data_IF_377503204831
#
_entry.id   IF_377503204831
#
_cell.length_a   1.000
_cell.length_b   1.000
_cell.length_c   1.000
_cell.angle_alpha   90.00
_cell.angle_beta   90.00
_cell.angle_gamma   90.00
#
_symmetry.space_group_name_H-M   'P 1'
#
loop_
_entity.id
_entity.type
_entity.pdbx_description
1 polymer ?
#
# COMPACT_ATOMS: atom_id res chain seq x y z
N UNK A 1 -22.15 -7.81 18.21
CA UNK A 1 -21.69 -9.45 18.12
C UNK A 1 -22.81 -9.44 16.82
N UNK A 2 -21.69 -10.42 16.19
CA UNK A 2 -22.13 -10.80 14.58
C UNK A 2 -22.59 -12.32 14.80
N UNK A 3 -23.53 -12.59 14.61
CA UNK A 3 -24.43 -14.33 14.82
C UNK A 3 -23.73 -15.02 14.26
N UNK A 4 -23.26 -15.27 12.87
CA UNK A 4 -22.24 -15.78 11.92
C UNK A 4 -20.67 -16.02 12.01
N UNK A 5 -20.03 -15.10 13.32
CA UNK A 5 -18.99 -15.67 13.16
C UNK A 5 -18.81 -16.38 14.49
N UNK A 6 -18.04 -17.34 14.48
CA UNK A 6 -17.19 -18.71 15.33
C UNK A 6 -15.96 -17.95 15.48
N UNK A 7 -14.89 -18.02 16.56
CA UNK A 7 -13.72 -18.13 17.04
C UNK A 7 -13.42 -19.24 17.25
N UNK A 8 -11.90 -19.92 16.58
CA UNK A 8 -11.62 -21.01 16.77
C UNK A 8 -9.86 -20.69 17.11
N UNK A 9 -9.76 -20.76 18.96
CA UNK A 9 -8.20 -20.79 18.91
C UNK A 9 -7.51 -21.96 18.85
N UNK A 10 -7.28 -22.46 17.74
CA UNK A 10 -6.38 -23.40 17.10
C UNK A 10 -5.16 -23.15 16.46
N UNK A 11 -4.08 -23.53 16.37
CA UNK A 11 -2.62 -23.46 15.68
C UNK A 11 -3.36 -24.21 14.03
N UNK A 12 -3.42 -23.68 12.87
CA UNK A 12 -3.27 -24.59 11.56
C UNK A 12 -1.79 -24.71 11.28
N UNK A 13 -2.11 -26.55 11.16
CA UNK A 13 -0.77 -27.00 10.74
C UNK A 13 -0.66 -27.00 9.04
N UNK A 14 -2.25 -27.13 8.45
CA UNK A 14 -1.71 -27.53 7.18
C UNK A 14 -3.31 -26.84 6.19
N UNK A 15 -2.83 -26.02 5.32
CA UNK A 15 -4.43 -26.25 4.15
C UNK A 15 -3.72 -26.86 2.74
N UNK A 16 -4.94 -27.09 2.00
CA UNK A 16 -4.72 -27.80 0.65
C UNK A 16 -6.44 -27.38 0.10
N UNK A 17 -6.00 -27.31 -0.93
CA UNK A 17 -7.10 -27.83 -1.95
C UNK A 17 -7.05 -28.46 -3.09
N UNK A 18 -8.27 -29.04 -3.22
CA UNK A 18 -9.15 -30.32 -4.32
C UNK A 18 -8.86 -29.73 -5.04
N UNK A 19 -7.48 -29.05 -5.71
CA UNK A 19 -7.35 -28.34 -7.04
C UNK A 19 -6.85 -29.23 -8.19
N UNK A 20 -7.00 -30.59 -8.42
CA UNK A 20 -6.79 -31.24 -9.32
C UNK A 20 -7.72 -32.20 -9.93
N UNK A 21 -9.25 -31.46 -9.89
CA UNK A 21 -10.53 -31.79 -10.38
C UNK A 21 -11.37 -30.96 -11.03
N UNK A 22 -11.46 -29.68 -10.47
CA UNK A 22 -12.79 -28.68 -11.11
C UNK A 22 -12.20 -27.47 -10.60
N UNK A 23 -11.46 -26.07 -11.69
CA UNK A 23 -11.18 -25.12 -11.43
C UNK A 23 -12.38 -24.02 -10.64
N UNK A 24 -13.97 -24.68 -10.87
CA UNK A 24 -15.00 -23.91 -11.35
C UNK A 24 -15.28 -24.31 -9.73
N UNK A 25 -14.92 -25.27 -8.56
CA UNK A 25 -15.44 -26.10 -7.21
C UNK A 25 -14.05 -25.98 -6.53
N UNK A 26 -13.28 -25.07 -6.11
CA UNK A 26 -11.85 -24.84 -4.74
C UNK A 26 -13.07 -25.24 -3.49
N UNK A 27 -12.57 -26.29 -2.82
CA UNK A 27 -12.57 -26.55 -1.77
C UNK A 27 -11.22 -26.62 -1.06
N UNK A 28 -11.32 -25.56 0.02
CA UNK A 28 -10.13 -26.18 1.14
C UNK A 28 -10.06 -26.29 1.99
N UNK A 29 -9.32 -27.53 2.38
CA UNK A 29 -9.00 -28.16 3.55
C UNK A 29 -8.51 -27.70 4.98
N UNK A 30 -8.57 -27.32 5.96
CA UNK A 30 -7.80 -26.95 7.10
C UNK A 30 -7.93 -27.97 8.03
N UNK A 31 -6.18 -28.42 8.37
CA UNK A 31 -5.91 -29.04 9.77
C UNK A 31 -5.79 -28.20 10.68
N UNK A 32 -6.03 -27.95 12.21
CA UNK A 32 -5.44 -27.90 13.20
C UNK A 32 -4.99 -28.77 14.43
N UNK A 33 -4.25 -27.89 15.37
CA UNK A 33 -3.36 -29.03 16.19
C UNK A 33 -4.34 -30.04 17.07
N UNK A 34 -5.59 -29.55 17.54
CA UNK A 34 -5.70 -29.75 18.53
C UNK A 34 -7.47 -30.77 18.27
N UNK A 35 -7.75 -30.73 16.92
CA UNK A 35 -8.58 -31.91 16.75
C UNK A 35 -7.52 -33.29 16.48
N UNK A 36 -8.10 -34.39 16.83
CA UNK A 36 -7.77 -35.76 16.37
C UNK A 36 -7.98 -35.76 14.43
N UNK A 37 -7.11 -35.27 14.12
CA UNK A 37 -6.82 -34.75 12.58
C UNK A 37 -7.96 -34.75 11.39
N UNK A 38 -9.25 -33.82 12.37
CA UNK A 38 -10.22 -33.16 11.59
C UNK A 38 -10.41 -32.37 10.76
N UNK A 39 -10.27 -32.78 9.63
CA UNK A 39 -10.23 -31.83 8.70
C UNK A 39 -11.47 -30.61 8.74
N UNK A 40 -11.68 -29.67 8.18
CA UNK A 40 -12.61 -29.01 8.49
C UNK A 40 -12.48 -27.92 6.81
N UNK A 41 -13.85 -28.06 6.05
CA UNK A 41 -13.41 -27.70 4.32
C UNK A 41 -14.30 -26.28 4.73
N UNK A 42 -14.12 -25.55 3.84
CA UNK A 42 -14.21 -23.87 3.59
C UNK A 42 -14.24 -23.74 2.28
N UNK A 43 -15.75 -22.84 1.45
CA UNK A 43 -15.45 -22.28 0.26
C UNK A 43 -14.22 -21.22 -0.11
N UNK A 44 -13.81 -20.68 0.96
CA UNK A 44 -12.46 -19.33 0.96
C UNK A 44 -11.85 -19.30 2.01
N UNK A 45 -10.93 -19.08 1.79
CA UNK A 45 -9.70 -19.16 3.09
C UNK A 45 -8.86 -17.59 3.00
N UNK A 46 -9.13 -16.94 3.97
CA UNK A 46 -8.70 -15.63 3.78
C UNK A 46 -7.33 -15.38 5.18
N UNK A 47 -5.94 -16.06 4.98
CA UNK A 47 -4.72 -15.63 5.50
C UNK A 47 -4.03 -14.27 5.88
N UNK A 48 -4.49 -14.23 6.96
CA UNK A 48 -4.07 -13.25 7.86
C UNK A 48 -3.23 -13.22 8.46
N UNK A 49 -2.41 -13.95 8.41
CA UNK A 49 -1.37 -14.57 9.72
C UNK A 49 -0.04 -13.84 9.66
N UNK A 50 -0.34 -12.27 9.07
CA UNK A 50 0.90 -10.99 9.81
C UNK A 50 2.08 -11.09 8.89
N UNK A 51 3.32 -10.90 9.19
CA UNK A 51 4.03 -11.02 8.39
C UNK A 51 5.43 -12.11 8.40
N UNK A 52 6.13 -12.13 7.58
CA UNK A 52 7.11 -12.95 7.68
C UNK A 52 7.84 -12.63 8.52
N UNK A 53 8.93 -13.39 9.00
CA UNK A 53 10.33 -13.20 9.81
C UNK A 53 11.08 -12.08 9.24
N UNK A 54 11.41 -11.05 9.49
CA UNK A 54 12.36 -9.92 8.44
C UNK A 54 13.81 -10.52 8.47
N UNK A 55 14.23 -10.65 7.07
CA UNK A 55 15.13 -10.88 6.66
C UNK A 55 16.54 -9.47 7.11
N UNK A 56 17.77 -10.01 7.51
CA UNK A 56 18.83 -8.98 8.20
C UNK A 56 19.81 -9.09 7.12
N UNK A 57 19.65 -8.53 6.42
CA UNK A 57 20.62 -8.19 5.30
C UNK A 57 22.30 -7.64 5.57
N UNK A 58 21.98 -6.86 6.57
CA UNK A 58 23.17 -6.16 7.32
C UNK A 58 24.03 -6.56 8.07
N UNK A 59 23.25 -7.99 8.97
CA UNK A 59 23.65 -9.00 10.10
C UNK A 59 23.11 -8.29 11.46
N UNK A 60 22.82 -7.38 11.68
CA UNK A 60 22.64 -6.45 12.68
C UNK A 60 21.92 -7.05 14.00
N UNK A 61 21.21 -8.09 13.46
CA UNK A 61 20.32 -8.40 14.64
C UNK A 61 21.24 -9.16 15.92
N UNK A 62 20.26 -8.49 16.86
CA UNK A 62 21.21 -8.72 18.16
C UNK A 62 22.11 -8.22 18.75
N UNK A 63 22.71 -6.97 18.25
CA UNK A 63 23.30 -5.70 18.06
C UNK A 63 23.06 -4.73 18.75
N UNK A 64 23.17 -4.40 19.56
CA UNK A 64 22.88 -3.33 21.16
C UNK A 64 22.27 -1.56 19.96
N UNK A 65 21.35 -1.26 20.06
CA UNK A 65 20.72 -0.43 19.65
C UNK A 65 20.17 -0.35 18.04
N UNK A 66 20.23 -1.74 17.56
CA UNK A 66 19.29 -2.13 16.21
C UNK A 66 17.97 -2.83 16.70
N UNK A 67 16.95 -1.95 15.62
CA UNK A 67 15.98 -2.24 15.71
C UNK A 67 15.09 -2.89 14.69
N UNK A 68 15.31 -3.94 13.96
CA UNK A 68 14.86 -4.69 12.83
C UNK A 68 13.27 -4.24 12.35
N UNK A 69 12.13 -3.88 13.43
CA UNK A 69 10.66 -3.62 12.82
C UNK A 69 11.12 -2.72 14.36
N UNK A 70 9.94 -1.82 13.84
CA UNK A 70 9.85 -0.72 15.09
C UNK A 70 8.20 -0.88 15.79
N UNK A 71 7.66 -2.16 15.02
CA UNK A 71 6.52 -2.00 15.92
C UNK A 71 6.48 -3.09 16.96
N UNK A 72 5.83 -3.46 17.62
CA UNK A 72 4.67 -1.97 18.32
C UNK A 72 5.54 -0.97 18.71
N UNK A 73 5.51 -0.08 18.14
CA UNK A 73 6.33 1.55 18.41
C UNK A 73 6.64 1.83 20.05
N UNK A 74 5.08 1.73 20.81
CA UNK A 74 5.56 1.82 21.86
C UNK A 74 5.64 1.06 23.02
N UNK A 75 6.37 -0.72 22.39
CA UNK A 75 7.41 -1.16 23.24
C UNK A 75 8.89 -1.14 22.52
N UNK A 76 8.77 -0.96 21.40
CA UNK A 76 10.43 -1.40 20.35
C UNK A 76 11.09 -0.11 20.87
N UNK A 77 9.94 1.04 21.12
CA UNK A 77 10.92 2.69 20.74
C UNK A 77 11.06 3.13 22.59
N UNK A 78 10.43 2.65 23.64
CA UNK A 78 10.81 2.65 24.80
C UNK A 78 12.17 2.47 25.10
N UNK A 79 13.11 1.99 24.58
CA UNK A 79 14.59 2.27 24.96
C UNK A 79 15.16 3.27 24.79
N UNK A 80 14.55 3.99 23.42
CA UNK A 80 15.32 5.36 22.85
C UNK A 80 15.65 6.56 24.21
N UNK A 81 16.72 6.93 24.54
CA UNK A 81 16.80 7.72 25.35
C UNK A 81 17.26 9.29 24.69
N UNK A 82 16.79 10.53 25.86
CA UNK A 82 17.35 11.76 25.22
C UNK A 82 19.27 11.69 24.79
N UNK A 83 19.80 11.02 24.64
CA UNK A 83 21.01 11.06 24.62
C UNK A 83 21.80 10.03 23.36
N UNK A 84 20.73 9.86 22.71
CA UNK A 84 20.52 8.68 22.11
C UNK A 84 20.77 9.69 19.96
N UNK A 85 21.67 8.83 19.39
CA UNK A 85 21.42 9.64 17.83
C UNK A 85 20.43 8.51 17.08
N UNK A 86 19.86 8.95 16.55
CA UNK A 86 18.85 8.15 15.46
C UNK A 86 19.13 7.99 14.40
N UNK A 87 19.54 6.66 13.68
CA UNK A 87 19.43 6.43 12.36
C UNK A 87 18.64 5.87 11.99
N UNK A 88 17.75 6.42 10.98
CA UNK A 88 16.56 5.65 10.41
C UNK A 88 16.96 5.42 8.64
N UNK A 89 17.09 3.38 8.15
CA UNK A 89 17.26 3.06 7.17
C UNK A 89 15.85 3.15 6.53
N UNK A 90 15.72 3.59 5.16
CA UNK A 90 14.15 3.75 5.23
C UNK A 90 13.61 5.47 5.00
N UNK A 91 12.98 5.62 4.21
CA UNK A 91 11.54 6.75 3.99
C UNK A 91 10.49 6.74 3.84
N UNK A 92 9.91 5.01 3.82
CA UNK A 92 8.67 4.75 3.69
C UNK A 92 7.74 5.29 5.01
N UNK A 93 6.80 4.87 4.99
CA UNK A 93 5.49 4.66 5.95
C UNK A 93 5.93 4.24 6.85
N UNK A 94 6.50 3.47 6.98
CA UNK A 94 7.03 2.61 8.60
C UNK A 94 8.44 3.99 9.41
N UNK A 95 9.31 4.06 8.22
CA UNK A 95 10.00 5.29 8.89
C UNK A 95 9.26 6.62 9.00
N UNK A 96 8.35 6.79 8.96
CA UNK A 96 7.58 8.15 9.28
C UNK A 96 6.68 7.66 10.76
N UNK A 97 6.14 6.88 10.96
CA UNK A 97 5.75 6.46 12.05
C UNK A 97 6.59 5.97 13.22
N UNK A 98 7.83 6.09 12.59
CA UNK A 98 9.23 5.98 13.93
C UNK A 98 9.40 7.41 14.12
N UNK A 99 9.30 7.97 13.15
CA UNK A 99 9.83 9.89 13.58
C UNK A 99 8.45 10.49 14.11
N UNK A 100 7.27 10.23 13.76
CA UNK A 100 6.22 10.43 14.92
C UNK A 100 6.00 10.09 16.30
N UNK A 101 6.66 9.05 16.52
CA UNK A 101 6.77 8.58 17.96
C UNK A 101 7.67 9.18 18.49
N UNK A 102 8.85 9.23 17.84
CA UNK A 102 10.61 9.71 18.35
C UNK A 102 9.83 11.31 18.72
N UNK A 103 9.52 12.30 17.67
CA UNK A 103 8.87 13.61 18.24
C UNK A 103 8.27 13.79 19.21
N UNK A 104 6.97 13.07 19.18
CA UNK A 104 6.01 13.15 19.92
C UNK A 104 6.98 13.01 21.37
N UNK A 105 7.79 11.76 21.75
CA UNK A 105 8.33 11.72 23.17
C UNK A 105 9.34 12.00 23.28
N UNK A 106 10.38 12.48 22.36
CA UNK A 106 11.80 12.84 22.23
C UNK A 106 12.05 13.82 21.67
N UNK A 107 10.84 15.42 21.35
CA UNK A 107 11.35 15.93 20.99
C UNK A 107 12.29 16.66 20.57
N UNK A 108 13.62 16.73 21.30
CA UNK A 108 14.64 16.90 21.00
C UNK A 108 15.75 16.52 20.09
N UNK A 109 15.56 14.86 20.31
CA UNK A 109 16.69 13.96 19.49
C UNK A 109 16.33 14.34 18.42
N UNK A 110 18.21 14.44 17.68
CA UNK A 110 18.31 14.71 16.42
C UNK A 110 18.21 12.93 15.45
N UNK A 111 17.44 12.98 14.43
CA UNK A 111 16.98 12.09 13.79
C UNK A 111 17.54 11.94 12.12
N UNK A 112 18.09 11.05 12.07
CA UNK A 112 18.56 10.88 10.38
C UNK A 112 17.82 10.27 9.77
N UNK A 113 17.22 10.47 8.67
CA UNK A 113 16.54 9.11 7.43
C UNK A 113 17.74 8.82 6.32
N UNK A 114 17.87 7.92 5.87
CA UNK A 114 18.48 7.62 4.75
C UNK A 114 17.92 6.97 3.58
N UNK A 115 17.83 6.77 2.64
CA UNK A 115 17.42 5.80 1.50
C UNK A 115 17.90 6.05 0.37
N UNK A 116 18.06 5.11 -0.31
CA UNK A 116 18.17 5.51 -2.23
C UNK A 116 18.14 6.42 -2.75
N UNK A 117 16.75 6.50 -2.51
CA UNK A 117 16.30 8.17 -3.59
C UNK A 117 15.83 9.06 -2.43
N UNK A 118 15.96 9.19 -1.31
CA UNK A 118 15.72 10.54 -0.15
C UNK A 118 14.11 10.43 -0.57
N UNK A 119 13.45 9.70 -1.33
CA UNK A 119 12.38 10.29 -1.40
C UNK A 119 10.86 9.97 -0.74
N UNK A 120 10.52 10.95 0.66
CA UNK A 120 9.37 11.03 1.25
C UNK A 120 8.14 10.32 0.90
N UNK A 121 7.13 9.76 1.64
CA UNK A 121 5.64 9.49 0.62
C UNK A 121 4.88 10.71 0.74
N UNK A 122 4.52 10.94 -0.60
CA UNK A 122 3.27 11.76 -1.02
C UNK A 122 2.24 11.57 0.80
N UNK A 123 1.72 12.99 0.97
CA UNK A 123 1.22 13.59 1.92
C UNK A 123 -0.30 13.25 1.39
N UNK A 124 -0.92 12.33 2.16
CA UNK A 124 -2.54 11.73 1.73
C UNK A 124 -3.12 12.56 2.49
N UNK A 125 -4.40 13.31 1.68
CA UNK A 125 -5.36 14.04 1.59
C UNK A 125 -6.97 13.43 1.75
N UNK A 126 -7.34 14.25 2.16
CA UNK A 126 -8.92 13.77 1.93
C UNK A 126 -9.31 12.85 1.01
N UNK A 127 -9.78 11.69 0.94
CA UNK A 127 -10.41 10.75 0.02
C UNK A 127 -11.58 11.41 -0.49
N UNK A 128 -12.23 11.33 -1.95
CA UNK A 128 -13.45 11.66 -2.59
C UNK A 128 -14.06 10.49 -3.01
N UNK A 129 -15.27 10.58 -3.38
CA UNK A 129 -16.06 9.39 -4.75
C UNK A 129 -15.47 10.47 -5.93
N UNK A 130 -14.83 9.55 -6.99
CA UNK A 130 -14.36 9.74 -7.78
C UNK A 130 -15.46 8.66 -8.83
N UNK A 131 -15.63 9.41 -10.33
CA UNK A 131 -16.38 8.77 -11.46
C UNK A 131 -15.83 9.03 -12.70
N UNK A 132 -14.71 8.27 -13.41
CA UNK A 132 -14.40 8.74 -14.41
C UNK A 132 -15.89 9.01 -15.59
N UNK A 133 -15.44 10.04 -16.69
CA UNK A 133 -16.57 10.39 -17.67
C UNK A 133 -15.58 9.90 -18.93
N UNK A 134 -14.38 10.00 -19.26
CA UNK A 134 -13.39 10.04 -20.83
C UNK A 134 -12.93 8.02 -20.43
N UNK A 135 -12.54 8.47 -19.39
CA UNK A 135 -11.81 6.76 -19.01
C UNK A 135 -12.64 5.56 -18.73
N UNK A 136 -13.63 5.09 -19.47
CA UNK A 136 -14.73 4.46 -19.20
C UNK A 136 -14.42 2.83 -20.48
N UNK A 137 -15.05 1.84 -19.85
CA UNK A 137 -14.73 0.83 -20.68
C UNK A 137 -15.42 1.00 -21.64
N UNK A 138 -16.53 1.36 -21.60
CA UNK A 138 -17.20 1.50 -23.46
C UNK A 138 -16.64 2.42 -24.35
N UNK A 139 -16.08 3.59 -23.47
CA UNK A 139 -15.40 4.86 -24.83
C UNK A 139 -13.97 3.51 -25.11
N UNK A 140 -13.35 3.18 -24.36
CA UNK A 140 -12.28 2.06 -24.77
C UNK A 140 -12.75 1.28 -25.83
N UNK A 141 -13.79 0.56 -25.70
CA UNK A 141 -14.05 -0.55 -26.57
C UNK A 141 -14.61 0.56 -28.21
N UNK A 142 -15.04 1.50 -27.75
CA UNK A 142 -14.93 2.28 -28.86
C UNK A 142 -13.59 2.57 -29.82
N UNK A 143 -13.13 3.19 -29.31
CA UNK A 143 -11.46 3.33 -29.48
C UNK A 143 -10.66 2.21 -30.13
N UNK A 144 -11.22 0.85 -29.57
CA UNK A 144 -10.49 -0.17 -30.34
C UNK A 144 -11.08 -0.27 -31.52
N UNK A 145 -12.03 -0.71 -31.89
CA UNK A 145 -13.11 -0.84 -32.88
C UNK A 145 -12.21 -0.13 -33.82
N UNK A 146 -11.87 1.18 -33.69
CA UNK A 146 -10.49 2.29 -34.99
C UNK A 146 -9.19 1.75 -34.83
N UNK A 147 -8.92 1.19 -33.97
CA UNK A 147 -7.22 0.64 -33.72
C UNK A 147 -7.28 -0.72 -33.70
N UNK A 148 -7.16 -1.84 -34.33
CA UNK A 148 -6.84 -3.03 -34.67
C UNK A 148 -7.03 -3.85 -33.03
N UNK A 149 -7.71 -3.51 -32.12
CA UNK A 149 -8.12 -4.07 -31.21
C UNK A 149 -7.58 -3.62 -30.07
N UNK A 150 -6.88 -2.68 -29.97
CA UNK A 150 -5.80 -1.99 -29.25
C UNK A 150 -6.33 -0.36 -28.74
N UNK A 151 -5.77 0.01 -27.08
CA UNK A 151 -6.27 1.56 -27.39
C UNK A 151 -4.88 2.02 -27.38
N UNK A 152 -4.65 3.29 -28.13
CA UNK A 152 -2.99 3.71 -28.31
C UNK A 152 -3.15 4.57 -26.58
N UNK A 153 -1.29 4.39 -26.13
CA UNK A 153 -1.12 4.42 -24.75
C UNK A 153 -1.18 5.97 -25.02
N UNK A 154 -1.12 7.15 -25.86
CA UNK A 154 -1.47 7.93 -25.91
C UNK A 154 -2.75 8.94 -25.71
N UNK A 155 -3.76 8.18 -26.10
CA UNK A 155 -5.27 7.97 -26.03
C UNK A 155 -5.34 7.91 -24.92
N UNK A 156 -4.49 7.01 -24.61
CA UNK A 156 -5.32 6.43 -22.78
C UNK A 156 -4.44 7.74 -21.74
N UNK A 157 -3.43 8.06 -21.91
CA UNK A 157 -2.87 9.40 -21.27
C UNK A 157 -3.91 10.91 -21.36
N UNK A 158 -4.29 10.61 -22.93
CA UNK A 158 -5.21 11.84 -22.99
C UNK A 158 -6.41 11.58 -22.25
N UNK A 159 -6.93 10.69 -22.13
CA UNK A 159 -8.41 10.45 -21.59
C UNK A 159 -8.42 10.94 -20.27
N UNK A 160 -7.03 10.16 -19.42
CA UNK A 160 -7.04 10.40 -18.00
C UNK A 160 -6.66 11.84 -17.49
N UNK A 161 -6.06 12.73 -18.43
CA UNK A 161 -5.77 14.36 -18.21
C UNK A 161 -6.72 14.97 -18.22
N UNK A 162 -8.24 14.40 -19.53
CA UNK A 162 -9.25 15.11 -19.22
C UNK A 162 -9.89 14.90 -17.75
N UNK A 163 -9.50 13.57 -17.56
CA UNK A 163 -10.64 13.07 -16.11
C UNK A 163 -9.76 13.94 -14.81
N UNK A 164 -7.97 14.29 -15.37
CA UNK A 164 -7.97 15.23 -13.99
C UNK A 164 -8.49 16.74 -14.21
N UNK A 165 -8.68 17.51 -15.21
CA UNK A 165 -9.84 18.51 -15.43
C UNK A 165 -10.88 18.72 -15.37
N UNK A 166 -10.96 17.20 -15.09
CA UNK A 166 -13.13 17.48 -14.58
C UNK A 166 -13.05 17.99 -12.99
N UNK A 167 -11.78 17.23 -12.49
CA UNK A 167 -11.35 17.59 -10.94
C UNK A 167 -10.71 18.72 -10.85
N UNK A 168 -10.46 19.70 -11.41
CA UNK A 168 -9.24 21.04 -11.14
C UNK A 168 -8.23 20.50 -10.91
N UNK A 169 -7.44 19.22 -11.18
CA UNK A 169 -6.26 19.04 -10.95
C UNK A 169 -5.29 19.20 -12.44
N UNK A 170 -4.47 19.65 -12.25
CA UNK A 170 -2.97 20.03 -13.12
C UNK A 170 -2.29 19.03 -12.11
N UNK A 171 -2.04 17.80 -13.68
CA UNK A 171 -1.84 16.80 -13.20
C UNK A 171 -0.01 16.90 -13.57
N UNK A 172 0.16 17.92 -14.14
CA UNK A 172 1.72 18.37 -14.55
C UNK A 172 2.18 18.96 -13.81
N UNK A 173 1.42 20.21 -12.42
CA UNK A 173 1.83 20.28 -11.93
C UNK A 173 2.31 19.36 -10.69
N UNK A 174 1.66 18.30 -10.36
CA UNK A 174 1.77 17.25 -9.02
C UNK A 174 2.69 16.32 -9.39
N UNK A 175 2.84 16.04 -10.56
CA UNK A 175 4.11 15.08 -10.91
C UNK A 175 5.41 15.70 -11.13
N UNK A 176 5.53 16.76 -11.86
CA UNK A 176 6.81 17.26 -12.37
C UNK A 176 7.51 18.00 -11.23
N UNK A 177 7.01 17.96 -9.98
CA UNK A 177 7.59 18.60 -8.92
C UNK A 177 8.50 18.32 -8.14
N UNK A 178 9.36 17.26 -8.67
CA UNK A 178 10.74 16.33 -7.55
C UNK A 178 11.76 17.69 -8.27
N UNK A 179 12.20 18.76 -7.50
CA UNK A 179 13.13 19.35 -7.85
C UNK A 179 14.19 18.98 -7.17
N UNK A 180 14.19 18.06 -6.45
CA UNK A 180 15.63 17.01 -5.84
C UNK A 180 15.61 17.86 -4.53
N UNK A 181 14.95 18.31 -3.96
CA UNK A 181 14.66 18.79 -3.17
C UNK A 181 13.45 18.36 -2.08
N UNK A 182 13.79 17.04 -0.88
CA UNK A 182 12.82 16.13 -0.89
C UNK A 182 12.16 16.86 0.38
N UNK A 183 12.76 17.73 0.91
CA UNK A 183 11.80 18.57 2.00
C UNK A 183 10.60 20.21 1.27
N UNK A 184 11.29 20.73 0.65
CA UNK A 184 10.54 21.30 -0.29
C UNK A 184 9.28 20.31 -1.03
N UNK A 185 9.30 19.41 -1.79
CA UNK A 185 8.61 18.90 -2.66
C UNK A 185 7.19 18.15 -1.50
N UNK A 186 7.85 17.90 -0.38
CA UNK A 186 6.79 17.49 0.90
C UNK A 186 6.47 19.06 1.52
N UNK A 187 7.17 19.56 1.63
CA UNK A 187 6.02 21.16 2.17
C UNK A 187 4.93 21.67 1.18
N UNK A 188 5.11 21.56 -0.26
CA UNK A 188 4.47 21.96 -1.19
C UNK A 188 2.95 21.14 -1.58
N UNK A 189 3.53 19.75 -1.17
CA UNK A 189 2.50 18.52 -0.68
C UNK A 189 1.16 19.05 0.33
N UNK A 190 2.00 19.15 1.52
CA UNK A 190 1.45 19.85 2.59
C UNK A 190 0.53 20.85 2.72
N UNK A 191 0.66 21.73 1.63
CA UNK A 191 0.62 22.79 1.28
C UNK A 191 -0.93 22.56 0.11
N UNK A 192 -1.42 21.46 -0.10
CA UNK A 192 -2.59 20.96 -1.24
C UNK A 192 -3.28 19.79 -0.76
N UNK A 193 -3.50 19.89 0.44
CA UNK A 193 -4.29 18.39 0.90
C UNK A 193 -4.97 18.09 -0.18
N UNK A 194 -6.29 18.90 -0.31
CA UNK A 194 -7.44 18.60 -0.93
C UNK A 194 -7.01 18.31 -1.87
N UNK A 195 -6.42 18.72 -3.04
CA UNK A 195 -5.86 18.63 -4.76
C UNK A 195 -5.14 17.19 -4.47
N UNK A 196 -4.13 16.51 -3.17
CA UNK A 196 -3.44 15.58 -2.89
C UNK A 196 -4.35 14.80 -2.72
N UNK A 197 -5.77 14.51 -1.91
CA UNK A 197 -6.47 14.15 -1.88
C UNK A 197 -7.47 13.34 -3.09
N UNK A 198 -7.71 14.42 -3.70
CA UNK A 198 -8.70 13.71 -5.07
C UNK A 198 -7.92 13.60 -6.01
N UNK A 199 -6.37 13.83 -6.59
CA UNK A 199 -5.76 12.97 -7.25
C UNK A 199 -5.88 11.25 -6.87
N UNK A 200 -5.38 10.76 -5.70
CA UNK A 200 -5.43 9.60 -4.47
C UNK A 200 -6.27 8.86 -5.22
N UNK A 201 -7.52 9.86 -5.18
CA UNK A 201 -8.68 8.79 -4.98
C UNK A 201 -9.20 8.56 -6.19
N UNK A 202 -8.48 9.10 -7.63
CA UNK A 202 -8.87 9.21 -9.03
C UNK A 202 -7.70 7.78 -9.24
N UNK A 203 -6.18 7.95 -8.45
CA UNK A 203 -5.66 6.81 -8.65
C UNK A 203 -6.33 5.11 -7.92
N UNK A 204 -6.74 5.51 -6.64
CA UNK A 204 -7.18 4.27 -6.49
C UNK A 204 -8.64 3.98 -7.84
N UNK A 205 -9.19 4.94 -8.04
CA UNK A 205 -10.41 4.21 -8.88
C UNK A 205 -10.06 3.76 -10.06
N UNK A 206 -8.70 4.22 -10.64
CA UNK A 206 -7.46 3.76 -11.73
C UNK A 206 -7.24 2.33 -11.45
N UNK A 207 -6.58 1.52 -10.21
CA UNK A 207 -6.47 0.35 -9.95
C UNK A 207 -7.60 -0.34 -9.35
N UNK A 208 -8.50 0.08 -9.17
CA UNK A 208 -9.88 -1.08 -9.52
C UNK A 208 -10.10 -1.15 -10.95
N UNK A 209 -9.76 -0.30 -12.04
CA UNK A 209 -10.34 -0.92 -13.21
C UNK A 209 -9.09 -0.86 -14.49
N UNK A 210 -7.68 -1.37 -13.19
CA UNK A 210 -6.18 -1.36 -14.38
C UNK A 210 -6.20 -2.55 -14.85
N UNK A 211 -7.16 -3.35 -14.71
CA UNK A 211 -6.75 -4.76 -15.25
C UNK A 211 -7.48 -4.65 -17.00
N UNK A 212 -8.73 -4.26 -17.05
CA UNK A 212 -9.76 -3.99 -18.01
C UNK A 212 -8.99 -2.79 -18.85
N UNK A 213 -8.79 -1.68 -18.70
CA UNK A 213 -7.45 -0.46 -18.79
C UNK A 213 -6.18 -1.18 -19.38
N UNK A 214 -5.83 -2.04 -19.12
CA UNK A 214 -4.04 -2.78 -19.38
C UNK A 214 -4.59 -3.96 -20.54
N UNK A 215 -5.33 -4.59 -20.27
CA UNK A 215 -6.19 -5.37 -21.43
C UNK A 215 -6.61 -4.60 -23.02
N UNK A 216 -6.36 -3.19 -22.81
CA UNK A 216 -6.99 -2.61 -23.78
C UNK A 216 -5.33 -1.97 -24.66
N UNK A 217 -4.77 -2.03 -23.94
CA UNK A 217 -3.26 -1.24 -24.79
C UNK A 217 -3.10 -2.75 -26.18
#
# INVERSE_FOLDING_TARGET
KYPNISTIYNKVQEIYTNSNIDETNLTYYICTTNSEQSWQTYDYVFLTCGTFAYHDPYNLKGKKGYIATPYPTYNTLDEVNEQDDIAIIGTGLASLDVVRYVAAHHPKLPITMTSRSANLPSVRGTMIDVSFKYLTKDKLNDIKKHHFGNAPLDTLVSLFLKECAEYDIDFEKLVHRRTGNHIADLKYDLARPTEMGIFQSMIEHLKENLNWIWNSL
#
